data_IF_488473599398
#
_entry.id   IF_488473599398
#
_cell.length_a   1.000
_cell.length_b   1.000
_cell.length_c   1.000
_cell.angle_alpha   90.00
_cell.angle_beta   90.00
_cell.angle_gamma   90.00
#
_symmetry.space_group_name_H-M   'P 1'
#
loop_
_entity.id
_entity.type
_entity.pdbx_description
1 polymer ?
#
# COMPACT_ATOMS: atom_id res chain seq x y z
N UNK A 1 7.35 -8.36 -8.28
CA UNK A 1 7.91 -8.73 -7.96
C UNK A 1 6.80 -8.03 -6.87
N UNK A 2 6.27 -9.63 -5.39
CA UNK A 2 5.66 -9.37 -4.20
C UNK A 2 6.68 -8.59 -3.26
N UNK A 3 6.66 -7.86 -1.77
CA UNK A 3 7.71 -7.40 -1.65
C UNK A 3 7.12 -7.47 -0.08
N UNK A 4 8.34 -8.30 0.53
CA UNK A 4 8.43 -8.29 1.85
C UNK A 4 8.01 -9.23 2.39
N UNK A 5 7.00 -10.33 1.53
CA UNK A 5 6.21 -10.89 2.53
C UNK A 5 4.51 -10.65 3.08
N UNK A 6 4.15 -9.09 2.62
CA UNK A 6 3.67 -8.30 3.49
C UNK A 6 2.31 -8.40 2.47
N UNK A 7 1.34 -8.94 3.81
CA UNK A 7 -0.04 -9.34 2.77
C UNK A 7 -1.38 -8.06 4.23
N UNK A 8 -1.82 -7.37 3.20
CA UNK A 8 -3.33 -6.72 3.65
C UNK A 8 -4.06 -7.66 3.52
N UNK A 9 -4.90 -7.55 4.21
CA UNK A 9 -6.24 -8.22 4.10
C UNK A 9 -7.23 -7.23 4.87
N UNK A 10 -8.31 -7.14 3.70
CA UNK A 10 -9.65 -6.37 3.37
C UNK A 10 -10.57 -7.22 3.40
N UNK A 11 -11.47 -6.53 4.80
CA UNK A 11 -12.47 -7.56 5.23
C UNK A 11 -13.87 -6.58 4.49
N UNK A 12 -14.60 -7.81 3.43
CA UNK A 12 -15.88 -6.67 3.47
C UNK A 12 -17.38 -7.82 3.64
N UNK A 13 -17.04 -8.40 4.64
CA UNK A 13 -18.18 -8.93 5.01
C UNK A 13 -19.11 -8.00 6.33
N UNK A 14 -19.16 -6.60 5.85
CA UNK A 14 -19.58 -5.70 6.12
C UNK A 14 -19.26 -5.96 7.94
N UNK A 15 -18.43 -6.11 8.60
CA UNK A 15 -18.09 -6.68 9.80
C UNK A 15 -17.36 -4.93 10.35
N UNK A 16 -18.06 -4.09 11.58
CA UNK A 16 -17.31 -3.25 11.91
C UNK A 16 -15.67 -3.47 12.44
N UNK A 17 -15.04 -2.07 12.31
CA UNK A 17 -13.80 -2.17 12.51
C UNK A 17 -13.43 -2.61 14.12
N UNK A 18 -12.67 -3.03 14.58
CA UNK A 18 -12.22 -3.62 15.72
C UNK A 18 -12.09 -2.45 16.59
N UNK A 19 -12.37 -2.66 18.29
CA UNK A 19 -12.44 -1.62 19.37
C UNK A 19 -10.95 -0.45 19.23
N UNK A 20 -11.21 0.74 18.98
CA UNK A 20 -10.14 1.75 19.08
C UNK A 20 -8.80 1.54 19.98
N UNK A 21 -8.74 0.73 20.89
CA UNK A 21 -7.84 0.92 22.03
C UNK A 21 -7.03 -0.62 21.26
N UNK A 22 -6.83 -1.31 19.91
CA UNK A 22 -6.16 -2.01 19.22
C UNK A 22 -5.67 -1.12 18.18
N UNK A 23 -4.34 -1.23 18.30
CA UNK A 23 -3.50 -0.69 17.29
C UNK A 23 -2.69 -1.54 17.10
N UNK A 24 -2.72 -1.59 15.49
CA UNK A 24 -2.06 -2.29 14.26
C UNK A 24 -1.02 -1.98 13.07
N UNK A 25 -0.38 -2.49 12.82
CA UNK A 25 0.66 -1.78 12.33
C UNK A 25 0.55 -1.33 10.88
N UNK A 26 -0.49 -2.51 10.13
CA UNK A 26 -0.86 -1.98 9.08
C UNK A 26 -2.83 -1.28 9.11
N UNK A 27 -2.73 -0.77 10.36
CA UNK A 27 -3.92 -0.50 10.09
C UNK A 27 -5.16 -1.75 10.50
N UNK A 28 -6.35 -1.88 10.29
CA UNK A 28 -7.64 -2.37 10.59
C UNK A 28 -8.59 -1.93 9.19
N UNK A 29 -8.16 -2.61 8.05
CA UNK A 29 -9.12 -2.47 6.72
C UNK A 29 -10.23 -3.14 6.57
N UNK A 30 -11.60 -2.66 6.38
CA UNK A 30 -12.58 -2.67 6.38
C UNK A 30 -13.22 -2.22 4.56
N UNK A 31 -13.76 -3.02 3.76
CA UNK A 31 -14.16 -2.47 2.62
C UNK A 31 -15.63 -2.48 2.19
N UNK A 32 -16.45 -1.64 1.31
CA UNK A 32 -17.37 -2.04 1.03
C UNK A 32 -17.48 -1.60 0.03
N UNK A 33 -18.58 -2.17 -1.37
CA UNK A 33 -18.68 -1.80 -2.45
C UNK A 33 -19.90 -1.14 -2.37
N UNK A 34 -19.68 0.23 -3.41
CA UNK A 34 -20.51 1.28 -3.95
C UNK A 34 -20.22 0.81 -5.71
N UNK A 35 -21.26 0.66 -5.98
CA UNK A 35 -21.71 0.19 -7.40
C UNK A 35 -20.39 -0.57 -8.09
N UNK A 36 -19.94 -0.22 -8.59
CA UNK A 36 -18.60 -1.03 -9.31
C UNK A 36 -16.91 -0.44 -8.40
N UNK A 37 -17.13 0.48 -7.35
CA UNK A 37 -16.23 0.89 -6.15
C UNK A 37 -15.80 0.41 -4.92
N UNK A 38 -14.72 -0.88 -4.49
CA UNK A 38 -14.79 -0.85 -3.67
C UNK A 38 -14.07 0.38 -2.62
N UNK A 39 -14.74 1.11 -2.07
CA UNK A 39 -14.35 1.89 -0.82
C UNK A 39 -13.41 0.94 0.33
N UNK A 40 -12.39 1.18 0.59
CA UNK A 40 -12.11 0.98 1.88
C UNK A 40 -11.91 2.00 2.62
N UNK A 41 -12.13 1.62 4.14
CA UNK A 41 -11.61 2.50 5.50
C UNK A 41 -10.85 2.05 6.10
N UNK A 42 -9.79 2.74 6.31
CA UNK A 42 -8.72 1.94 7.30
C UNK A 42 -8.46 2.68 8.37
N UNK A 43 -8.51 2.19 9.67
CA UNK A 43 -8.03 3.10 11.07
C UNK A 43 -7.09 2.15 11.87
N UNK A 44 -7.57 2.39 13.35
CA UNK A 44 -6.58 1.80 14.03
C UNK A 44 -4.76 1.64 13.49
N UNK A 45 -4.38 2.32 13.66
CA UNK A 45 -2.63 2.26 12.84
C UNK A 45 -2.29 2.58 14.16
N UNK A 46 -0.94 1.98 14.33
CA UNK A 46 -0.15 2.34 15.00
C UNK A 46 0.94 3.40 14.64
N UNK A 47 1.84 4.08 15.34
CA UNK A 47 2.91 5.49 15.12
C UNK A 47 3.88 4.80 14.88
N UNK A 48 4.06 3.71 14.62
CA UNK A 48 5.42 2.85 14.49
C UNK A 48 6.18 2.38 13.30
N UNK A 49 5.43 2.63 12.02
CA UNK A 49 5.83 2.52 11.09
C UNK A 49 5.64 3.82 9.78
N UNK A 50 6.55 3.91 9.00
CA UNK A 50 6.47 4.55 7.98
C UNK A 50 5.32 4.80 7.26
N UNK A 51 4.53 6.13 6.81
CA UNK A 51 3.53 6.03 6.56
C UNK A 51 4.22 5.73 4.73
N UNK A 52 4.97 6.07 4.19
CA UNK A 52 5.59 5.81 2.98
C UNK A 52 6.95 6.22 2.55
N UNK A 53 7.45 5.78 1.83
CA UNK A 53 8.83 5.73 0.89
C UNK A 53 9.88 7.44 1.55
N UNK A 54 8.63 8.16 0.76
CA UNK A 54 8.92 9.84 1.46
C UNK A 54 8.31 10.42 2.58
N UNK A 55 7.20 10.04 2.92
CA UNK A 55 6.97 10.28 4.70
C UNK A 55 7.21 9.55 5.73
N UNK A 56 8.09 9.61 6.49
CA UNK A 56 8.40 8.81 7.47
C UNK A 56 7.69 8.55 8.38
N UNK A 57 6.30 9.56 8.99
CA UNK A 57 5.80 10.15 9.80
C UNK A 57 4.61 9.91 9.78
N UNK A 58 3.45 9.03 10.80
CA UNK A 58 2.27 9.42 11.39
C UNK A 58 2.44 9.06 12.79
N UNK A 59 0.71 9.53 12.81
CA UNK A 59 0.32 9.39 14.32
C UNK A 59 -0.95 8.38 14.21
N UNK A 60 -1.23 8.21 15.37
CA UNK A 60 -2.12 6.84 15.72
C UNK A 60 -3.46 7.28 15.44
N UNK A 61 -3.62 9.02 15.10
CA UNK A 61 -4.48 9.41 14.90
C UNK A 61 -5.15 9.25 12.60
N UNK A 62 -3.95 8.43 12.36
CA UNK A 62 -4.37 8.65 11.12
C UNK A 62 -5.61 7.41 10.34
N UNK A 63 -6.64 8.06 9.62
CA UNK A 63 -7.06 8.04 8.73
C UNK A 63 -7.27 7.22 7.26
N UNK A 64 -7.61 6.58 6.55
CA UNK A 64 -7.35 6.39 5.45
C UNK A 64 -8.33 5.82 4.68
N UNK A 65 -9.10 6.68 3.68
CA UNK A 65 -10.24 6.20 2.70
C UNK A 65 -9.47 6.03 1.17
N UNK A 66 -9.61 4.41 1.02
CA UNK A 66 -9.01 4.24 -0.27
C UNK A 66 -10.58 4.44 -0.78
N UNK A 67 -10.91 4.54 -2.70
CA UNK A 67 -11.57 4.26 -3.66
C UNK A 67 -11.06 3.47 -4.55
N UNK A 68 -11.06 2.14 -4.83
CA UNK A 68 -10.88 1.60 -5.97
C UNK A 68 -12.37 1.27 -6.93
N UNK A 69 -12.13 2.02 -7.94
CA UNK A 69 -13.07 2.05 -9.20
C UNK A 69 -12.39 1.32 -10.38
N UNK A 70 -13.29 -0.13 -10.73
CA UNK A 70 -12.74 -0.76 -12.26
C UNK A 70 -13.96 0.39 -12.96
N UNK A 71 -12.54 0.94 -13.90
CA UNK A 71 -13.15 2.14 -15.23
C UNK A 71 -13.63 0.79 -16.81
N UNK A 72 -12.14 0.16 -16.80
CA UNK A 72 -12.54 -0.80 -17.66
C UNK A 72 -11.85 -2.25 -17.03
N UNK A 73 -11.71 -3.12 -18.15
CA UNK A 73 -11.55 -4.43 -17.57
C UNK A 73 -10.21 -4.92 -16.60
N UNK A 74 -9.41 -3.53 -17.47
CA UNK A 74 -7.64 -3.14 -16.93
C UNK A 74 -7.64 -2.27 -16.19
N UNK A 75 -8.03 -1.51 -16.17
CA UNK A 75 -7.43 -0.16 -15.68
C UNK A 75 -8.55 -0.14 -13.93
N UNK A 76 -8.06 0.43 -12.97
CA UNK A 76 -8.63 0.51 -12.05
C UNK A 76 -7.71 2.26 -11.43
N UNK A 77 -9.28 3.03 -11.53
CA UNK A 77 -8.68 4.63 -11.11
C UNK A 77 -8.83 4.19 -9.42
N UNK A 78 -7.52 4.82 -9.34
CA UNK A 78 -7.66 4.98 -7.49
C UNK A 78 -7.29 6.33 -7.48
N UNK A 79 -8.06 6.12 -5.95
CA UNK A 79 -7.86 8.02 -4.88
C UNK A 79 -8.17 7.39 -3.71
N UNK A 80 -7.32 8.12 -2.59
CA UNK A 80 -6.78 8.17 -1.42
C UNK A 80 -7.17 9.34 -0.58
N UNK A 81 -7.73 9.27 0.55
CA UNK A 81 -8.26 9.98 1.35
C UNK A 81 -7.47 9.85 2.76
N UNK A 82 -6.47 10.49 2.97
CA UNK A 82 -5.27 10.46 3.94
C UNK A 82 -5.44 11.82 5.29
N UNK A 83 -5.95 11.32 6.21
CA UNK A 83 -6.39 12.38 7.64
C UNK A 83 -6.01 11.83 8.75
N UNK A 84 -4.90 12.96 9.50
CA UNK A 84 -4.22 12.70 10.14
C UNK A 84 -4.26 14.13 11.08
N UNK A 85 -5.23 14.36 12.00
CA UNK A 85 -5.09 15.61 12.48
C UNK A 85 -3.91 16.12 13.50
N UNK A 86 -3.10 15.47 13.64
CA UNK A 86 -1.73 15.55 14.41
C UNK A 86 -0.94 15.61 13.50
N UNK A 87 -1.05 15.60 12.40
CA UNK A 87 0.45 15.39 11.58
C UNK A 87 0.15 16.35 10.31
N UNK A 88 -1.03 16.90 10.29
CA UNK A 88 -1.60 17.59 8.53
C UNK A 88 -2.33 18.69 9.51
N UNK A 89 -2.80 19.44 8.48
CA UNK A 89 -4.16 20.78 8.98
C UNK A 89 -5.10 20.49 8.12
N UNK A 90 -5.19 19.89 7.07
CA UNK A 90 -6.35 19.34 6.52
C UNK A 90 -6.28 17.63 5.76
N UNK A 91 -7.33 17.34 5.17
CA UNK A 91 -7.12 16.12 4.41
C UNK A 91 -6.25 15.98 3.13
N UNK A 92 -5.01 15.13 2.91
CA UNK A 92 -4.68 14.88 1.77
C UNK A 92 -5.44 13.92 0.99
N UNK A 93 -5.24 14.63 -0.42
CA UNK A 93 -6.10 13.60 -1.62
C UNK A 93 -5.03 13.28 -2.56
N UNK A 94 -5.26 12.02 -2.64
CA UNK A 94 -4.26 11.45 -4.04
C UNK A 94 -4.69 10.37 -5.05
N UNK A 95 -4.29 11.38 -6.22
CA UNK A 95 -5.08 9.97 -7.23
C UNK A 95 -4.33 9.43 -8.05
N UNK A 96 -4.40 8.00 -8.91
CA UNK A 96 -3.89 7.45 -9.71
C UNK A 96 -4.52 6.25 -10.71
N UNK A 97 -3.72 5.38 -11.72
CA UNK A 97 -4.43 3.84 -12.12
C UNK A 97 -3.63 3.44 -11.67
N UNK A 98 -4.44 2.15 -11.69
CA UNK A 98 -3.61 0.51 -11.78
C UNK A 98 -4.09 0.69 -13.03
N UNK A 99 -2.85 -0.31 -13.83
CA UNK A 99 -2.94 -1.00 -15.35
C UNK A 99 -2.90 -2.25 -14.92
N UNK A 100 -3.56 -3.00 -15.57
CA UNK A 100 -3.55 -4.78 -14.99
C UNK A 100 -1.90 -5.16 -15.69
N UNK A 101 -1.23 -6.02 -15.55
CA UNK A 101 -0.15 -6.34 -15.66
C UNK A 101 0.48 -6.62 -17.21
N UNK A 102 1.18 -7.18 -17.72
CA UNK A 102 0.71 -7.67 -19.50
C UNK A 102 0.69 -9.17 -19.22
N UNK A 103 -0.10 -9.47 -20.34
CA UNK A 103 -0.32 -10.85 -20.24
C UNK A 103 1.31 -11.61 -20.43
N UNK A 104 1.16 -12.88 -19.79
CA UNK A 104 1.99 -13.35 -19.08
C UNK A 104 2.92 -12.86 -17.97
N UNK A 105 2.75 -11.90 -17.41
CA UNK A 105 3.46 -11.53 -16.20
C UNK A 105 3.17 -12.09 -15.32
N UNK A 106 3.85 -12.44 -14.14
CA UNK A 106 3.81 -13.50 -13.23
C UNK A 106 4.19 -12.67 -12.21
N UNK A 107 3.55 -13.09 -10.57
CA UNK A 107 4.03 -12.20 -9.64
C UNK A 107 5.25 -12.82 -8.85
N UNK A 108 6.55 -12.36 -8.92
CA UNK A 108 7.23 -13.25 -8.76
C UNK A 108 7.90 -12.73 -7.22
N UNK A 109 8.34 -13.85 -6.26
CA UNK A 109 8.62 -13.54 -4.61
C UNK A 109 9.24 -12.66 -4.65
N UNK A 110 9.93 -11.77 -3.52
CA UNK A 110 10.81 -10.72 -2.78
C UNK A 110 11.80 -12.07 -2.53
N UNK A 111 12.71 -12.38 -2.54
CA UNK A 111 13.79 -13.17 -2.32
C UNK A 111 14.89 -12.31 -1.97
N UNK A 112 15.09 -12.39 -0.56
CA UNK A 112 16.46 -11.11 0.16
C UNK A 112 17.93 -11.89 0.20
N UNK A 113 17.84 -12.58 -0.90
CA UNK A 113 18.81 -13.65 -0.63
C UNK A 113 20.12 -14.28 -1.86
N UNK A 114 18.53 -15.05 -2.94
CA UNK A 114 19.26 -15.79 -3.86
C UNK A 114 19.56 -14.42 -5.00
N UNK A 115 20.80 -14.30 -4.98
CA UNK A 115 21.28 -13.58 -6.42
C UNK A 115 21.05 -12.27 -6.30
N UNK A 116 20.41 -11.47 -4.94
CA UNK A 116 20.49 -10.19 -4.98
C UNK A 116 21.87 -8.74 -5.70
N UNK A 117 20.82 -8.33 -6.76
CA UNK A 117 22.12 -7.31 -7.37
C UNK A 117 22.14 -6.00 -6.60
N UNK A 118 21.48 -6.20 -5.24
CA UNK A 118 21.35 -4.84 -4.69
C UNK A 118 23.07 -4.39 -4.77
N UNK A 119 23.60 -5.14 -4.05
CA UNK A 119 25.31 -4.64 -3.72
C UNK A 119 25.99 -4.41 -5.42
N UNK A 120 25.55 -5.66 -6.62
CA UNK A 120 25.85 -5.00 -7.64
C UNK A 120 25.64 -3.49 -8.54
N UNK A 121 24.13 -3.21 -7.83
CA UNK A 121 23.33 -1.82 -8.30
C UNK A 121 23.71 -0.58 -7.65
N UNK A 122 23.90 -0.96 -6.42
CA UNK A 122 24.56 0.10 -5.27
C UNK A 122 25.73 0.62 -5.24
N UNK A 123 26.54 -0.89 -5.61
CA UNK A 123 28.12 -0.21 -5.48
C UNK A 123 29.29 -0.47 -7.05
N UNK A 124 28.22 -0.57 -7.93
CA UNK A 124 28.82 -0.45 -9.70
C UNK A 124 29.73 -1.70 -9.60
N UNK A 125 29.45 -2.92 -8.65
CA UNK A 125 30.83 -4.14 -9.13
C UNK A 125 29.94 -4.99 -10.30
N UNK A 126 29.63 -4.32 -11.74
CA UNK A 126 29.66 -4.79 -12.52
C UNK A 126 31.13 -5.12 -13.02
N UNK A 127 31.84 -6.77 -13.66
CA UNK A 127 32.85 -6.42 -13.87
C UNK A 127 33.25 -5.39 -15.37
N UNK A 128 34.06 -4.79 -14.81
CA UNK A 128 34.74 -4.26 -15.97
C UNK A 128 35.00 -5.38 -17.34
N UNK A 129 34.57 -6.04 -18.48
CA UNK A 129 34.41 -6.40 -19.39
C UNK A 129 36.00 -6.33 -20.44
N UNK A 130 37.36 -6.51 -19.54
CA UNK A 130 38.75 -5.63 -20.36
C UNK A 130 39.68 -6.84 -20.14
N UNK A 131 39.61 -7.62 -20.36
CA UNK A 131 41.12 -9.32 -20.50
C UNK A 131 40.60 -9.60 -21.55
#
# INVERSE_FOLDING_TARGET
>A
YEYNHVTRVIYTDGRPHVGSNIQLYMGDSIGRWEGDTLVVDTTNFNDKTSFSQTIPFHSDALHTVERFTMVDPYIIDYQITIEDPKMFTAPIRIAGTFAAAAKGSELMEFACAEGSQTLPNIFGFGLFPGQ
#
